data_IF_119658126174
#
_entry.id   IF_119658126174
#
_cell.length_a   1.000
_cell.length_b   1.000
_cell.length_c   1.000
_cell.angle_alpha   90.00
_cell.angle_beta   90.00
_cell.angle_gamma   90.00
#
_symmetry.space_group_name_H-M   'P 1'
#
loop_
_entity.id
_entity.type
_entity.pdbx_description
1 polymer ?
#
# COMPACT_ATOMS: atom_id res chain seq x y z
N UNK A 1 -1.84 -0.75 32.82
CA UNK A 1 -2.56 -1.85 32.58
C UNK A 1 -1.50 -3.14 31.99
N UNK A 2 -1.12 -4.13 32.87
CA UNK A 2 -0.42 -5.37 32.61
C UNK A 2 -1.11 -6.52 31.15
N UNK A 3 -0.35 -6.14 30.01
CA UNK A 3 -1.43 -7.27 28.65
C UNK A 3 -0.98 -8.72 29.60
N UNK A 4 -1.77 -9.17 29.80
CA UNK A 4 -2.43 -10.78 30.09
C UNK A 4 -1.10 -11.45 29.17
N UNK A 5 -0.49 -12.45 29.49
CA UNK A 5 0.79 -12.97 28.72
C UNK A 5 -0.43 -14.26 27.84
N UNK A 6 -0.18 -13.69 26.64
CA UNK A 6 -0.67 -14.62 25.27
C UNK A 6 -0.87 -16.09 25.72
N UNK A 7 -1.35 -17.12 25.85
CA UNK A 7 -1.52 -18.24 25.94
C UNK A 7 -0.53 -19.28 24.89
N UNK A 8 0.12 -20.46 25.90
CA UNK A 8 1.13 -21.24 24.77
C UNK A 8 0.18 -21.76 23.31
N UNK A 9 -1.20 -21.76 23.67
CA UNK A 9 -1.98 -22.18 22.45
C UNK A 9 -2.25 -20.95 21.13
N UNK A 10 -2.02 -19.56 21.77
CA UNK A 10 -2.00 -18.37 20.77
C UNK A 10 -0.99 -18.28 20.66
N UNK A 11 0.31 -18.51 21.07
CA UNK A 11 1.28 -18.38 20.69
C UNK A 11 2.17 -19.48 19.62
N UNK A 12 1.27 -20.77 19.31
CA UNK A 12 1.64 -21.42 18.26
C UNK A 12 0.96 -21.59 17.41
N UNK A 13 -0.65 -20.97 17.31
CA UNK A 13 -1.35 -19.98 16.46
C UNK A 13 -1.09 -19.31 15.63
N UNK A 14 -0.59 -18.54 16.05
CA UNK A 14 0.70 -16.85 15.58
C UNK A 14 1.68 -17.62 14.84
N UNK A 15 2.34 -18.20 15.48
CA UNK A 15 3.44 -18.76 14.54
C UNK A 15 3.18 -19.63 13.65
N UNK A 16 1.85 -20.58 13.57
CA UNK A 16 1.54 -21.26 12.54
C UNK A 16 1.23 -20.43 10.89
N UNK A 17 1.01 -19.13 11.81
CA UNK A 17 -0.04 -18.28 10.98
C UNK A 17 1.22 -17.56 10.12
N UNK A 18 2.32 -17.26 10.79
CA UNK A 18 3.31 -16.79 9.98
C UNK A 18 4.30 -17.39 9.49
N UNK A 19 4.26 -18.84 9.08
CA UNK A 19 5.32 -19.75 8.83
C UNK A 19 3.85 -19.78 7.21
N UNK A 20 3.17 -19.55 7.50
CA UNK A 20 2.03 -19.69 6.29
C UNK A 20 2.20 -18.49 5.39
N UNK A 21 2.00 -17.36 5.82
CA UNK A 21 2.49 -15.92 5.12
C UNK A 21 3.77 -15.99 4.67
N UNK A 22 4.94 -16.52 4.98
CA UNK A 22 6.32 -16.46 4.84
C UNK A 22 6.57 -17.25 3.61
N UNK A 23 6.02 -18.71 3.84
CA UNK A 23 5.71 -19.45 2.85
C UNK A 23 5.02 -18.93 1.56
N UNK A 24 3.75 -18.61 1.64
CA UNK A 24 2.91 -17.93 0.91
C UNK A 24 3.96 -17.03 0.20
N UNK A 25 4.52 -15.82 0.74
CA UNK A 25 5.52 -14.39 -0.10
C UNK A 25 6.29 -15.29 -0.75
N UNK A 26 7.28 -16.19 -0.33
CA UNK A 26 8.12 -17.24 -1.40
C UNK A 26 7.24 -17.22 -2.50
N UNK A 27 6.62 -18.31 -2.31
CA UNK A 27 5.81 -18.81 -3.38
C UNK A 27 5.22 -18.17 -4.52
N UNK A 28 4.54 -17.28 -4.29
CA UNK A 28 3.90 -16.09 -5.02
C UNK A 28 4.66 -15.54 -6.17
N UNK A 29 6.14 -14.98 -4.79
CA UNK A 29 7.40 -14.13 -5.79
C UNK A 29 7.84 -15.12 -6.57
N UNK A 30 7.96 -16.39 -6.61
CA UNK A 30 8.65 -17.49 -7.28
C UNK A 30 8.22 -18.26 -8.46
N UNK A 31 6.72 -18.35 -8.34
CA UNK A 31 5.53 -18.62 -9.46
C UNK A 31 4.79 -17.30 -9.72
N UNK A 32 4.70 -16.31 -9.47
CA UNK A 32 3.73 -15.44 -9.86
C UNK A 32 2.28 -16.00 -9.33
N UNK A 33 0.85 -15.34 -9.21
CA UNK A 33 -0.68 -15.21 -9.09
C UNK A 33 -0.64 -16.82 -9.49
N UNK A 34 -0.33 -16.84 -10.84
CA UNK A 34 -1.29 -17.78 -11.67
C UNK A 34 -1.35 -19.61 -11.03
N UNK A 35 0.17 -19.29 -11.39
CA UNK A 35 0.77 -20.74 -10.89
C UNK A 35 0.35 -20.91 -9.71
N UNK A 36 0.41 -20.51 -8.57
CA UNK A 36 0.60 -20.35 -7.24
C UNK A 36 -0.70 -21.24 -7.11
N UNK A 37 -0.90 -21.86 -5.50
CA UNK A 37 -1.47 -22.90 -5.10
C UNK A 37 -1.18 -22.78 -3.79
N UNK A 38 -2.56 -23.26 -2.89
CA UNK A 38 -2.68 -23.16 -1.81
C UNK A 38 -1.51 -24.38 -1.33
N UNK A 39 -1.58 -25.35 -2.14
CA UNK A 39 -1.21 -26.85 -1.87
C UNK A 39 0.68 -26.55 -1.87
N UNK A 40 0.96 -25.79 -2.19
CA UNK A 40 1.87 -25.40 -3.07
C UNK A 40 2.85 -24.66 -1.43
N UNK A 41 2.09 -23.72 -0.99
CA UNK A 41 1.80 -22.93 0.05
C UNK A 41 2.25 -23.31 1.48
N UNK A 42 1.16 -24.86 1.22
CA UNK A 42 1.24 -25.61 2.68
C UNK A 42 2.42 -26.44 3.45
N UNK A 43 2.89 -27.34 1.94
CA UNK A 43 3.91 -27.91 1.66
C UNK A 43 5.34 -26.96 1.84
N UNK A 44 5.41 -25.82 1.55
CA UNK A 44 6.67 -25.13 1.44
C UNK A 44 6.61 -24.61 3.29
N UNK A 45 5.24 -24.57 3.90
CA UNK A 45 4.97 -23.59 5.53
C UNK A 45 5.56 -25.94 6.10
N UNK A 46 5.55 -26.83 5.32
CA UNK A 46 5.73 -27.29 6.62
C UNK A 46 4.52 -27.61 7.86
N UNK A 47 3.21 -27.47 6.73
CA UNK A 47 2.01 -27.26 7.64
C UNK A 47 0.74 -28.91 7.18
N UNK A 48 0.13 -28.90 8.42
CA UNK A 48 -1.04 -29.83 7.37
C UNK A 48 -2.26 -29.23 7.32
N UNK A 49 -3.06 -30.02 6.31
CA UNK A 49 -3.64 -28.79 5.42
C UNK A 49 -4.89 -28.79 6.07
N UNK A 50 -5.24 -29.27 6.95
CA UNK A 50 -6.56 -29.06 7.90
C UNK A 50 -6.16 -27.77 9.09
N UNK A 51 -4.81 -27.67 9.33
CA UNK A 51 -4.35 -26.56 9.49
C UNK A 51 -4.13 -25.40 9.02
N UNK A 52 -3.86 -25.31 8.09
CA UNK A 52 -3.84 -24.35 7.02
C UNK A 52 -5.06 -23.72 6.56
N UNK A 53 -6.28 -24.73 6.57
CA UNK A 53 -7.34 -23.96 5.90
C UNK A 53 -8.09 -23.31 7.26
N UNK A 54 -7.37 -23.51 8.65
CA UNK A 54 -7.75 -22.43 9.54
C UNK A 54 -7.82 -21.21 9.48
N UNK A 55 -6.38 -21.18 8.88
CA UNK A 55 -6.57 -19.55 8.72
C UNK A 55 -6.54 -18.77 7.10
N UNK A 56 -6.58 -19.80 5.92
CA UNK A 56 -6.53 -19.56 4.87
C UNK A 56 -7.60 -20.49 3.88
N UNK A 57 -8.69 -19.80 3.52
CA UNK A 57 -9.84 -20.72 2.89
C UNK A 57 -8.87 -21.26 1.21
N UNK A 58 -8.41 -19.94 0.81
CA UNK A 58 -7.39 -20.24 -0.85
C UNK A 58 -6.63 -19.39 -0.59
N UNK A 59 -5.29 -19.33 -1.72
CA UNK A 59 -4.44 -18.30 -2.06
C UNK A 59 -4.81 -17.09 -1.89
N UNK A 60 -5.86 -16.67 -2.52
CA UNK A 60 -6.45 -15.09 -2.64
C UNK A 60 -6.55 -14.80 -1.18
N UNK A 61 -7.20 -15.24 0.06
CA UNK A 61 -7.49 -14.77 1.05
C UNK A 61 -6.03 -14.85 2.04
N UNK A 62 -4.91 -15.59 1.43
CA UNK A 62 -3.17 -15.54 2.15
C UNK A 62 -2.40 -13.72 1.37
N UNK A 63 -2.73 -14.04 -0.09
CA UNK A 63 -2.72 -12.63 -0.57
C UNK A 63 -3.02 -11.62 -0.11
N UNK A 64 -4.76 -11.37 0.22
CA UNK A 64 -4.91 -10.31 0.68
C UNK A 64 -4.23 -9.56 2.07
N UNK A 65 -4.05 -10.73 2.87
CA UNK A 65 -3.37 -10.59 4.32
C UNK A 65 -1.47 -10.09 3.90
N UNK A 66 -1.15 -10.79 2.90
CA UNK A 66 0.30 -10.69 2.40
C UNK A 66 0.02 -9.22 1.88
N UNK A 67 -0.60 -8.48 1.10
CA UNK A 67 -1.17 -7.03 0.30
C UNK A 67 -1.23 -6.27 1.23
N UNK A 68 -2.41 -6.23 2.61
CA UNK A 68 -2.67 -5.43 3.37
C UNK A 68 -0.67 -5.33 4.23
N UNK A 69 -0.51 -6.30 5.03
CA UNK A 69 1.07 -5.95 5.24
C UNK A 69 1.70 -5.28 5.10
N UNK A 70 1.93 -5.44 3.52
CA UNK A 70 2.79 -4.40 2.69
C UNK A 70 2.17 -2.65 2.62
N UNK A 71 0.77 -2.89 2.32
CA UNK A 71 -0.04 -1.45 2.46
C UNK A 71 -0.04 -0.72 4.04
N UNK A 72 -0.18 -1.39 5.20
CA UNK A 72 0.29 -0.98 6.63
C UNK A 72 1.46 -0.31 6.40
N UNK A 73 2.82 -0.22 5.91
CA UNK A 73 4.29 0.18 5.14
C UNK A 73 3.64 1.41 4.82
N UNK A 74 2.62 1.32 3.68
CA UNK A 74 2.23 2.72 2.86
C UNK A 74 1.35 3.56 3.99
N UNK A 75 0.57 3.74 4.71
CA UNK A 75 0.00 3.75 5.38
C UNK A 75 0.65 4.66 7.08
N UNK A 76 1.68 4.09 7.16
CA UNK A 76 2.55 4.43 8.11
C UNK A 76 3.47 5.94 7.22
N UNK A 77 3.30 6.22 6.02
CA UNK A 77 3.84 7.12 5.63
C UNK A 77 2.74 8.03 5.16
N UNK A 78 1.25 7.61 4.96
CA UNK A 78 0.36 8.23 4.48
C UNK A 78 -0.30 9.22 5.48
N UNK A 79 -0.34 8.77 6.84
CA UNK A 79 -0.98 8.91 8.25
C UNK A 79 0.13 9.45 8.98
N UNK A 80 1.12 10.36 8.69
CA UNK A 80 2.08 10.94 8.88
C UNK A 80 1.10 12.14 9.29
N UNK A 81 1.40 13.11 10.42
CA UNK A 81 1.37 14.19 10.81
C UNK A 81 1.50 15.34 9.64
N UNK A 82 0.59 16.02 8.57
CA UNK A 82 0.21 16.89 7.78
C UNK A 82 -0.09 17.79 7.95
N UNK A 83 0.70 18.97 8.97
CA UNK A 83 0.30 20.36 9.83
C UNK A 83 1.16 21.70 9.19
N UNK A 84 1.52 21.68 8.39
CA UNK A 84 2.14 23.23 7.72
C UNK A 84 1.65 24.07 8.06
N UNK A 85 2.38 24.98 8.04
CA UNK A 85 2.32 26.19 8.41
C UNK A 85 2.77 27.48 7.50
N UNK A 86 3.65 26.93 6.24
CA UNK A 86 3.84 27.63 5.39
C UNK A 86 3.66 26.69 3.83
N UNK A 87 3.43 27.48 3.08
CA UNK A 87 3.75 26.66 1.32
C UNK A 87 5.07 26.25 1.48
N UNK A 88 6.43 27.14 1.83
CA UNK A 88 7.43 26.12 1.67
C UNK A 88 7.59 24.68 2.72
N UNK A 89 6.61 24.58 3.76
CA UNK A 89 6.76 23.82 4.41
C UNK A 89 6.00 22.43 4.11
N UNK A 90 4.61 23.00 3.15
CA UNK A 90 3.93 21.84 2.66
C UNK A 90 4.55 21.68 1.18
N UNK A 91 4.89 21.95 0.89
CA UNK A 91 6.06 21.84 -0.39
C UNK A 91 7.22 20.14 -0.01
N UNK A 92 8.04 21.04 1.24
CA UNK A 92 9.02 19.57 1.69
C UNK A 92 7.77 18.47 1.90
N UNK A 93 7.12 18.47 3.10
CA UNK A 93 6.49 17.48 3.23
C UNK A 93 5.98 17.05 2.44
N UNK A 94 4.55 17.24 1.11
CA UNK A 94 4.28 16.68 0.36
C UNK A 94 5.40 15.87 -0.83
N UNK A 95 6.86 16.73 -0.98
CA UNK A 95 7.86 16.00 -2.02
C UNK A 95 8.15 14.54 -0.87
N UNK A 96 8.66 14.80 0.03
CA UNK A 96 8.94 13.93 0.77
C UNK A 96 7.93 12.35 1.65
N UNK A 97 6.80 12.78 1.62
CA UNK A 97 6.09 11.58 1.01
C UNK A 97 5.45 10.73 0.20
N UNK A 98 5.57 12.02 -1.28
CA UNK A 98 5.98 11.08 -2.79
C UNK A 98 6.84 10.29 -2.78
N UNK A 99 8.25 10.64 -2.33
CA UNK A 99 9.58 9.54 -2.65
C UNK A 99 9.48 8.64 -1.25
N UNK A 100 8.77 9.07 -0.39
CA UNK A 100 8.66 7.50 0.35
C UNK A 100 7.47 6.83 0.09
N UNK A 101 6.58 7.32 -0.97
CA UNK A 101 5.58 6.13 -1.22
C UNK A 101 6.27 5.42 -2.59
N UNK A 102 6.87 5.96 -3.53
CA UNK A 102 7.78 5.66 -4.48
C UNK A 102 8.88 4.52 -4.19
N UNK A 103 9.52 5.17 -3.47
CA UNK A 103 10.73 4.38 -3.12
C UNK A 103 10.19 2.99 -2.22
N UNK A 104 9.00 2.94 -1.45
CA UNK A 104 8.80 1.75 -0.78
C UNK A 104 7.68 0.67 -2.05
N UNK A 105 7.38 1.04 -3.70
CA UNK A 105 7.37 0.57 -4.45
C UNK A 105 8.09 -0.04 -5.10
N UNK A 106 9.33 0.71 -4.88
CA UNK A 106 10.98 -0.11 -5.25
C UNK A 106 10.99 -1.21 -4.13
N UNK A 107 10.81 -1.09 -3.02
CA UNK A 107 11.03 -2.10 -1.98
C UNK A 107 10.14 -3.22 -2.12
N UNK A 108 8.87 -3.04 -2.43
CA UNK A 108 8.01 -4.08 -2.17
C UNK A 108 7.47 -4.61 -3.63
N UNK A 109 8.44 -4.18 -4.71
CA UNK A 109 8.14 -4.76 -6.17
C UNK A 109 7.81 -5.97 -6.56
N UNK A 110 8.61 -6.83 -5.80
CA UNK A 110 8.39 -8.50 -5.96
C UNK A 110 6.95 -9.12 -5.77
N UNK A 111 6.60 -8.24 -4.56
CA UNK A 111 4.94 -8.88 -3.83
C UNK A 111 4.03 -8.18 -4.70
N UNK A 112 4.13 -6.77 -4.98
CA UNK A 112 3.53 -5.66 -5.72
C UNK A 112 3.21 -6.41 -7.41
N UNK A 113 4.29 -6.90 -8.06
CA UNK A 113 3.57 -7.93 -9.37
C UNK A 113 2.69 -8.62 -9.29
N UNK A 114 2.94 -9.43 -7.95
CA UNK A 114 1.74 -10.94 -7.82
C UNK A 114 0.97 -10.02 -7.60
N UNK A 115 0.63 -8.94 -6.66
CA UNK A 115 -0.94 -8.32 -6.66
C UNK A 115 -1.43 -7.49 -7.75
N UNK A 116 -0.47 -7.35 -8.57
CA UNK A 116 -1.29 -6.88 -9.97
C UNK A 116 -1.72 -7.55 -10.79
N UNK A 117 -1.13 -9.05 -11.02
CA UNK A 117 -1.24 -10.18 -11.19
C UNK A 117 -2.79 -10.66 -10.74
N UNK A 118 -2.78 -10.34 -9.44
CA UNK A 118 -4.40 -10.94 -8.91
C UNK A 118 -5.45 -9.90 -8.75
N UNK A 119 -5.05 -8.41 -8.73
CA UNK A 119 -6.37 -7.26 -9.43
C UNK A 119 -7.04 -7.83 -10.64
N UNK A 120 -5.76 -8.08 -11.93
CA UNK A 120 -6.61 -8.40 -12.98
C UNK A 120 -7.84 -9.48 -12.53
N UNK A 121 -7.57 -10.51 -12.26
CA UNK A 121 -8.42 -11.74 -12.17
C UNK A 121 -8.76 -12.48 -11.04
N UNK A 122 -8.46 -11.48 -9.88
CA UNK A 122 -9.19 -12.10 -8.26
C UNK A 122 -10.45 -10.86 -8.06
N UNK A 123 -11.61 -11.29 -7.89
CA UNK A 123 -12.61 -10.10 -7.63
C UNK A 123 -12.40 -9.47 -6.14
N UNK A 124 -11.84 -10.75 -5.06
CA UNK A 124 -11.48 -10.27 -3.80
C UNK A 124 -10.61 -9.33 -3.72
N UNK A 125 -9.29 -9.88 -4.57
CA UNK A 125 -8.07 -9.04 -4.06
C UNK A 125 -8.42 -7.81 -5.03
N UNK A 126 -8.88 -7.37 -5.88
CA UNK A 126 -9.55 -6.29 -6.35
C UNK A 126 -9.97 -5.30 -5.51
N UNK A 127 -11.49 -5.73 -5.18
CA UNK A 127 -12.22 -5.51 -4.21
C UNK A 127 -11.26 -4.69 -2.87
N UNK A 128 -10.30 -5.54 -2.38
CA UNK A 128 -9.38 -5.08 -1.36
C UNK A 128 -8.50 -3.75 -1.64
N UNK A 129 -7.93 -3.97 -2.88
CA UNK A 129 -7.21 -2.68 -3.75
C UNK A 129 -7.57 -1.68 -3.81
N UNK A 130 -9.48 -1.95 -4.18
CA UNK A 130 -10.44 -0.27 -4.28
C UNK A 130 -10.25 0.19 -3.13
N UNK A 131 -10.65 -0.74 -2.03
CA UNK A 131 -10.72 -0.15 -0.58
C UNK A 131 -9.54 0.44 -0.11
N UNK A 132 -8.49 -0.11 -0.34
CA UNK A 132 -7.20 0.51 -0.29
C UNK A 132 -6.88 2.01 -0.64
N UNK A 133 -7.21 2.27 -1.78
CA UNK A 133 -6.92 3.55 -3.03
C UNK A 133 -8.04 4.44 -1.75
N UNK A 134 -9.39 4.00 -1.82
CA UNK A 134 -9.85 4.87 -1.19
C UNK A 134 -10.17 5.52 0.45
N UNK A 135 -9.22 4.44 0.95
CA UNK A 135 -8.60 4.96 2.60
C UNK A 135 -7.37 6.21 2.12
N UNK A 136 -6.43 5.62 1.42
CA UNK A 136 -5.82 6.70 0.69
C UNK A 136 -5.98 8.22 0.32
N UNK A 137 -7.37 8.26 -0.55
CA UNK A 137 -7.58 9.29 -1.11
C UNK A 137 -8.87 9.77 0.50
N UNK A 138 -9.56 9.46 1.06
CA UNK A 138 -9.94 10.38 2.14
C UNK A 138 -8.63 10.53 3.18
N UNK A 139 -7.40 10.00 3.41
CA UNK A 139 -6.74 10.72 3.83
C UNK A 139 -6.27 12.04 3.00
N UNK A 140 -6.09 11.90 2.00
CA UNK A 140 -5.19 13.11 1.02
C UNK A 140 -6.00 14.25 1.20
N UNK A 141 -8.00 13.59 1.40
CA UNK A 141 -8.64 14.95 1.57
C UNK A 141 -8.87 15.61 2.71
N UNK A 142 -8.53 15.05 3.58
CA UNK A 142 -8.30 15.67 5.15
C UNK A 142 -6.69 16.60 4.97
N UNK A 143 -5.63 16.49 4.20
CA UNK A 143 -4.51 17.31 3.90
C UNK A 143 -4.95 18.29 3.49
N UNK A 144 -5.82 18.60 2.29
CA UNK A 144 -6.29 19.59 1.41
C UNK A 144 -7.36 20.32 2.07
N UNK A 145 -8.23 19.53 3.03
CA UNK A 145 -9.09 20.25 3.84
C UNK A 145 -8.08 20.90 4.87
N UNK A 146 -7.45 20.56 5.46
CA UNK A 146 -6.40 21.59 6.43
C UNK A 146 -5.80 22.35 6.04
N UNK A 147 -4.83 22.31 4.85
CA UNK A 147 -4.78 23.20 3.39
C UNK A 147 -5.65 24.34 3.22
N UNK A 148 -6.50 23.70 3.34
CA UNK A 148 -7.43 25.21 2.34
C UNK A 148 -8.50 25.67 3.71
N UNK A 149 -8.18 25.23 5.02
CA UNK A 149 -8.71 25.82 6.06
C UNK A 149 -8.14 26.92 6.64
N UNK A 150 -6.81 26.93 6.39
CA UNK A 150 -5.27 27.21 6.85
C UNK A 150 -5.03 28.04 6.00
N UNK A 151 -5.51 28.41 5.26
CA UNK A 151 -5.60 29.99 3.97
C UNK A 151 -4.09 29.32 3.05
N UNK A 152 -3.28 28.14 3.04
CA UNK A 152 -2.60 27.88 2.50
C UNK A 152 -3.08 27.21 0.82
N UNK A 153 -3.93 26.32 0.42
CA UNK A 153 -4.70 25.95 0.00
C UNK A 153 -5.55 26.99 -0.87
N UNK A 154 -6.03 26.72 -2.15
CA UNK A 154 -7.11 27.66 -2.80
C UNK A 154 -8.37 27.03 -2.54
N UNK A 155 -9.45 27.46 -1.89
CA UNK A 155 -10.63 27.20 -1.50
C UNK A 155 -11.64 26.81 -2.76
N UNK A 156 -11.35 27.50 -3.42
CA UNK A 156 -11.97 27.06 -5.28
C UNK A 156 -12.39 25.87 -5.99
N UNK A 157 -11.18 24.89 -5.42
CA UNK A 157 -11.08 23.86 -5.74
C UNK A 157 -11.74 22.70 -4.46
N UNK A 158 -12.23 21.74 -5.51
CA UNK A 158 -13.21 20.47 -4.62
C UNK A 158 -11.90 19.68 -4.51
N UNK A 159 -11.85 19.40 -2.89
CA UNK A 159 -10.56 18.33 -2.49
C UNK A 159 -10.60 17.37 -3.01
N UNK A 160 -11.94 17.09 -3.16
CA UNK A 160 -12.28 15.33 -3.32
C UNK A 160 -11.55 15.24 -5.00
N UNK A 161 -12.39 15.69 -5.83
CA UNK A 161 -11.12 15.98 -6.90
C UNK A 161 -10.25 15.59 -6.97
N UNK A 162 -9.63 16.79 -6.38
CA UNK A 162 -8.14 17.02 -6.37
C UNK A 162 -7.51 15.61 -5.68
N UNK A 163 -7.95 15.69 -4.45
CA UNK A 163 -7.12 14.02 -4.29
C UNK A 163 -7.26 12.56 -4.92
N UNK A 164 -8.35 12.73 -5.48
CA UNK A 164 -8.31 11.39 -6.50
C UNK A 164 -7.14 11.25 -7.32
N UNK A 165 -7.38 12.72 -7.96
CA UNK A 165 -6.16 13.30 -9.24
C UNK A 165 -4.50 13.14 -8.81
N UNK A 166 -4.43 13.03 -7.70
CA UNK A 166 -3.33 13.36 -6.99
C UNK A 166 -3.12 11.87 -6.52
N UNK A 167 -3.97 11.03 -6.15
CA UNK A 167 -3.74 9.50 -5.78
C UNK A 167 -3.04 9.59 -7.36
N UNK A 168 -3.86 8.99 -8.05
CA UNK A 168 -4.19 8.08 -9.67
C UNK A 168 -2.65 8.56 -10.30
N UNK A 169 -2.16 10.18 -10.05
CA UNK A 169 -1.05 10.42 -10.44
C UNK A 169 0.00 9.52 -9.84
N UNK A 170 0.12 9.43 -8.31
CA UNK A 170 0.98 8.44 -7.70
C UNK A 170 0.70 7.58 -8.01
N UNK A 171 -0.20 6.81 -7.98
CA UNK A 171 -0.43 5.20 -8.08
C UNK A 171 -0.05 4.86 -9.89
N UNK A 172 -0.31 5.96 -10.66
CA UNK A 172 0.02 5.25 -11.88
C UNK A 172 2.10 4.96 -12.04
N UNK A 173 2.88 6.05 -11.69
CA UNK A 173 4.08 5.44 -11.77
C UNK A 173 4.18 4.77 -10.71
N UNK A 174 3.60 4.22 -9.59
CA UNK A 174 3.82 2.87 -8.69
C UNK A 174 3.72 2.09 -9.80
N UNK A 175 3.05 1.94 -10.43
CA UNK A 175 2.64 0.56 -11.43
C UNK A 175 3.88 0.58 -11.99
N UNK A 176 4.03 1.56 -12.49
CA UNK A 176 5.71 1.78 -13.85
C UNK A 176 6.73 1.23 -12.52
N UNK A 177 7.05 1.73 -11.99
CA UNK A 177 8.12 1.19 -11.08
C UNK A 177 7.93 -0.30 -10.78
N UNK A 178 6.76 -0.86 -10.43
CA UNK A 178 6.36 -2.45 -10.36
C UNK A 178 6.64 -3.63 -11.44
N UNK A 179 6.11 -2.46 -12.77
CA UNK A 179 6.57 -3.21 -13.94
C UNK A 179 7.99 -3.20 -14.25
N UNK A 180 8.89 -2.43 -13.43
CA UNK A 180 10.12 -1.90 -13.77
C UNK A 180 10.31 -1.32 -15.58
N UNK A 181 9.45 -0.57 -15.84
CA UNK A 181 9.09 -0.02 -17.09
C UNK A 181 9.03 1.78 -17.06
N UNK A 182 9.44 2.67 -15.85
CA UNK A 182 9.77 3.85 -15.81
C UNK A 182 10.99 3.95 -16.62
N UNK A 183 10.54 5.42 -16.88
CA UNK A 183 11.85 6.14 -18.14
C UNK A 183 12.32 6.84 -17.94
N UNK A 184 11.90 7.61 -16.53
CA UNK A 184 12.59 8.51 -15.80
C UNK A 184 13.02 8.11 -14.27
N UNK A 185 14.12 9.18 -13.23
CA UNK A 185 14.56 8.77 -11.87
C UNK A 185 13.64 9.00 -11.13
N UNK A 186 13.66 8.20 -10.23
CA UNK A 186 12.55 8.90 -8.74
C UNK A 186 12.55 10.15 -7.99
N UNK A 187 13.86 11.28 -8.89
CA UNK A 187 13.84 11.95 -8.01
C UNK A 187 12.81 12.95 -9.27
N UNK A 188 13.13 12.79 -10.50
CA UNK A 188 12.08 13.51 -11.81
C UNK A 188 11.23 13.44 -11.26
N UNK A 189 10.48 12.52 -11.47
CA UNK A 189 9.15 12.05 -11.08
C UNK A 189 8.48 12.43 -9.89
N UNK A 190 9.13 12.73 -8.40
CA UNK A 190 8.74 12.99 -7.82
C UNK A 190 8.71 14.64 -7.45
N UNK A 191 9.81 15.15 -7.79
CA UNK A 191 9.98 16.42 -8.57
C UNK A 191 8.84 17.51 -9.07
N UNK A 192 8.32 16.51 -10.25
CA UNK A 192 7.80 16.90 -11.08
C UNK A 192 6.17 16.98 -10.40
N UNK A 193 5.91 15.69 -10.06
CA UNK A 193 4.83 15.58 -9.59
C UNK A 193 4.62 16.23 -8.12
N UNK A 194 5.20 16.90 -7.65
CA UNK A 194 5.35 17.36 -6.47
C UNK A 194 5.16 19.17 -6.62
N UNK A 195 5.50 19.67 -7.66
CA UNK A 195 5.53 20.74 -8.48
C UNK A 195 4.17 21.31 -9.51
N UNK A 196 3.90 20.28 -9.77
CA UNK A 196 2.70 20.12 -10.68
C UNK A 196 1.44 20.75 -9.36
N UNK A 197 1.31 19.54 -8.16
CA UNK A 197 0.25 19.43 -7.44
C UNK A 197 0.48 21.26 -6.39
N UNK A 198 1.47 21.84 -6.41
CA UNK A 198 1.58 22.37 -5.71
C UNK A 198 1.08 23.81 -6.68
N UNK A 199 1.81 23.75 -7.85
CA UNK A 199 1.46 25.19 -8.38
C UNK A 199 0.25 25.27 -8.58
N UNK A 200 -0.93 23.75 -8.65
CA UNK A 200 -2.31 23.66 -9.42
C UNK A 200 -3.03 23.93 -7.85
N UNK A 201 -2.83 23.84 -6.92
CA UNK A 201 -3.64 23.41 -5.61
C UNK A 201 -2.97 24.61 -4.56
N UNK A 202 -1.85 24.84 -4.66
CA UNK A 202 -0.92 25.85 -3.54
C UNK A 202 -0.84 27.14 -3.99
N UNK A 203 -1.46 28.44 -2.96
CA UNK A 203 -1.34 29.53 -4.10
C UNK A 203 -0.55 30.16 -2.86
#
# INVERSE_FOLDING_TARGET
MTKDPISARQRRSLETKKKLLLAGREVFIEYGFHKTTISQIIKKAETGYGTAYVYFKNKDDLLIVLMDDVMNQFYTIAERVFHPVTRKEAHRMIQKQVHAFLQMAETERQLLQVVEEAIGTSTEVRNRWDAIRERFIERIVQDITYSQNSGLARKDLNCFLVARSWFFANEMFLWEIVRNEREFSLEEIVDTLTEMYMGGLYS
#
